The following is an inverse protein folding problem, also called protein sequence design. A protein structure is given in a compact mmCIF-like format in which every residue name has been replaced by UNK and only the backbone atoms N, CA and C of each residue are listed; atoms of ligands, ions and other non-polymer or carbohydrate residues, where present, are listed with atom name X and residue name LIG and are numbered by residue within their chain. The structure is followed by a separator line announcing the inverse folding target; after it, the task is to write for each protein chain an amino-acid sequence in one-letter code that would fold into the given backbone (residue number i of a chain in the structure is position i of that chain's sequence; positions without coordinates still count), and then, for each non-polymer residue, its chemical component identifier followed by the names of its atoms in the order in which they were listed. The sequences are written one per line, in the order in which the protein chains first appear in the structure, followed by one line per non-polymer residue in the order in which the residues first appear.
data_IF_614783780787
#
_entry.id   IF_614783780787
#
_cell.length_a   1.000
_cell.length_b   1.000
_cell.length_c   1.000
_cell.angle_alpha   90.00
_cell.angle_beta   90.00
_cell.angle_gamma   90.00
#
_symmetry.space_group_name_H-M   'P 1'
#
loop_
_entity.id
_entity.type
_entity.pdbx_description
1 polymer ?
#
# COMPACT_ATOMS: atom_id res chain seq x y z
N UNK A 1 10.12 36.56 -61.59
CA UNK A 1 9.95 37.06 -60.12
C UNK A 1 8.69 37.61 -60.14
N UNK A 2 7.67 37.09 -59.28
CA UNK A 2 6.02 37.68 -59.06
C UNK A 2 5.55 36.65 -59.91
N UNK A 3 4.86 36.21 -59.33
CA UNK A 3 3.47 36.01 -59.30
C UNK A 3 2.74 35.10 -58.04
N UNK A 4 1.40 36.01 -57.56
CA UNK A 4 0.58 35.40 -56.70
C UNK A 4 -0.22 34.33 -57.06
N UNK A 5 -0.93 33.32 -56.55
CA UNK A 5 -1.88 32.37 -56.65
C UNK A 5 -2.73 32.32 -56.01
N UNK A 6 -3.89 32.71 -55.76
CA UNK A 6 -5.02 32.99 -54.63
C UNK A 6 -5.72 31.68 -55.42
N UNK A 7 -5.93 30.62 -53.76
CA UNK A 7 -7.34 29.91 -54.10
C UNK A 7 -8.20 29.85 -52.76
N UNK A 8 -9.43 30.18 -53.01
CA UNK A 8 -9.84 30.19 -51.91
C UNK A 8 -10.90 28.53 -51.50
N UNK A 9 -11.73 28.84 -49.72
CA UNK A 9 -12.60 28.47 -50.04
C UNK A 9 -12.77 27.65 -48.38
N UNK A 10 -13.81 27.60 -47.24
CA UNK A 10 -14.91 27.81 -47.70
C UNK A 10 -15.37 28.43 -45.75
N UNK A 11 -16.95 28.93 -45.50
CA UNK A 11 -16.96 29.70 -44.56
C UNK A 11 -17.25 28.90 -43.07
N UNK A 12 -16.85 29.67 -42.25
CA UNK A 12 -17.60 29.36 -40.78
C UNK A 12 -18.74 28.66 -40.63
N UNK A 13 -19.39 27.76 -40.66
CA UNK A 13 -20.46 26.63 -39.84
C UNK A 13 -20.66 26.99 -38.74
N UNK A 14 -21.14 27.84 -37.94
CA UNK A 14 -21.63 27.73 -36.93
C UNK A 14 -22.60 26.79 -36.25
N UNK A 15 -21.13 26.18 -35.66
CA UNK A 15 -21.67 24.55 -34.73
C UNK A 15 -22.24 25.09 -33.20
N UNK A 16 -23.52 25.03 -32.73
CA UNK A 16 -24.27 24.97 -31.30
C UNK A 16 -22.95 24.38 -30.48
N UNK A 17 -22.70 25.26 -29.50
CA UNK A 17 -22.06 24.33 -28.32
C UNK A 17 -22.79 23.19 -28.10
N UNK A 18 -22.15 22.07 -28.68
CA UNK A 18 -22.06 21.11 -27.54
C UNK A 18 -21.80 20.81 -26.47
N UNK A 19 -22.69 20.87 -25.55
CA UNK A 19 -22.12 21.07 -24.15
C UNK A 19 -21.21 19.61 -23.50
N UNK A 20 -20.14 19.54 -23.75
CA UNK A 20 -19.31 18.54 -23.22
C UNK A 20 -18.87 18.63 -21.82
N UNK A 21 -19.77 17.78 -20.77
CA UNK A 21 -19.76 18.47 -19.83
C UNK A 21 -17.82 17.27 -19.38
N UNK A 22 -16.80 18.37 -19.79
CA UNK A 22 -15.30 18.40 -19.77
C UNK A 22 -15.62 18.47 -17.97
N UNK A 23 -14.72 17.27 -17.06
CA UNK A 23 -14.36 17.13 -15.66
C UNK A 23 -13.17 17.94 -16.28
N UNK A 24 -12.95 19.50 -15.61
CA UNK A 24 -11.58 20.33 -15.93
C UNK A 24 -10.13 19.74 -16.15
N UNK A 25 -9.57 18.98 -17.18
CA UNK A 25 -8.50 17.76 -16.99
C UNK A 25 -7.34 18.94 -16.74
N UNK A 26 -7.20 20.42 -15.86
CA UNK A 26 -5.88 21.04 -15.04
C UNK A 26 -6.52 20.68 -14.58
N UNK A 27 -7.77 20.03 -13.24
CA UNK A 27 -8.17 19.77 -12.33
C UNK A 27 -7.62 17.99 -11.88
N UNK A 28 -8.15 17.69 -12.75
CA UNK A 28 -7.24 15.89 -12.51
C UNK A 28 -5.53 15.99 -12.73
N UNK A 29 -4.67 17.04 -13.54
CA UNK A 29 -3.57 17.18 -13.48
C UNK A 29 -2.73 17.69 -12.85
N UNK A 30 -4.05 18.78 -11.88
CA UNK A 30 -3.05 19.55 -10.29
C UNK A 30 -3.37 18.46 -9.35
N UNK A 31 -4.13 17.35 -9.27
CA UNK A 31 -4.27 15.85 -8.44
C UNK A 31 -3.36 15.25 -8.90
N UNK A 32 -3.11 14.95 -9.38
CA UNK A 32 -1.93 13.73 -9.64
C UNK A 32 -0.94 14.60 -9.57
N UNK A 33 -0.69 15.93 -9.36
CA UNK A 33 1.29 16.23 -9.53
C UNK A 33 0.72 16.59 -7.75
N UNK A 34 0.04 16.76 -6.76
CA UNK A 34 -0.13 16.88 -5.60
C UNK A 34 0.73 15.02 -5.46
N UNK A 35 -0.09 14.17 -5.78
CA UNK A 35 0.12 12.68 -5.65
C UNK A 35 1.44 12.20 -5.88
N UNK A 36 1.80 12.68 -7.28
CA UNK A 36 3.64 12.83 -6.96
C UNK A 36 4.64 13.23 -6.14
N UNK A 37 4.10 14.21 -5.62
CA UNK A 37 5.05 14.52 -4.80
C UNK A 37 4.57 13.78 -2.94
N UNK A 38 3.87 13.02 -3.15
CA UNK A 38 3.11 11.91 -1.58
C UNK A 38 4.08 11.03 -2.14
N UNK A 39 3.81 10.10 -3.64
CA UNK A 39 4.81 9.07 -3.95
C UNK A 39 6.44 9.49 -3.57
N UNK A 40 6.55 10.67 -4.25
CA UNK A 40 8.47 11.29 -3.84
C UNK A 40 8.31 11.01 -2.69
N UNK A 41 7.68 11.72 -1.65
CA UNK A 41 8.03 12.01 -0.25
C UNK A 41 8.23 10.17 0.39
N UNK A 42 7.03 9.12 -0.24
CA UNK A 42 7.15 7.86 0.21
C UNK A 42 8.23 7.19 -0.31
N UNK A 43 8.79 7.49 -1.04
CA UNK A 43 10.37 7.15 -1.42
C UNK A 43 11.18 8.15 -0.74
N UNK A 44 11.22 8.81 -0.16
CA UNK A 44 12.24 9.48 1.22
C UNK A 44 12.33 8.80 2.24
N UNK A 45 11.20 7.90 2.86
CA UNK A 45 10.59 7.84 4.08
C UNK A 45 11.47 6.28 3.96
N UNK A 46 11.50 5.47 2.91
CA UNK A 46 12.42 4.71 2.35
C UNK A 46 13.84 4.32 3.39
N UNK A 47 13.88 3.17 4.10
CA UNK A 47 15.30 3.42 4.59
C UNK A 47 16.67 2.97 3.66
N UNK A 48 17.94 2.86 3.92
CA UNK A 48 18.84 2.52 3.02
C UNK A 48 18.52 1.15 2.70
N UNK A 49 18.67 0.46 1.56
CA UNK A 49 18.83 -0.72 1.33
C UNK A 49 17.27 -0.99 0.68
N UNK A 50 16.36 0.10 0.79
CA UNK A 50 14.31 -0.16 0.31
C UNK A 50 13.95 -0.81 1.49
N UNK A 51 14.60 -0.68 2.85
CA UNK A 51 13.83 -0.87 3.64
C UNK A 51 12.84 -1.04 4.16
N UNK A 52 11.87 -1.50 4.45
CA UNK A 52 10.05 -0.60 5.02
C UNK A 52 9.67 -0.76 6.67
N UNK A 53 9.44 0.72 6.88
CA UNK A 53 9.02 0.33 8.74
C UNK A 53 7.48 0.80 8.65
N UNK A 54 7.19 0.54 10.03
CA UNK A 54 5.61 0.41 10.51
C UNK A 54 5.28 2.28 9.82
N UNK A 55 6.42 3.26 10.22
CA UNK A 55 6.27 4.85 9.80
C UNK A 55 6.07 4.80 8.05
N UNK A 56 6.80 3.94 7.51
CA UNK A 56 6.47 4.12 5.82
C UNK A 56 5.05 3.40 5.98
N UNK A 57 4.73 2.55 6.34
CA UNK A 57 3.32 1.79 6.30
C UNK A 57 1.88 2.64 6.34
N UNK A 58 2.56 3.48 7.58
CA UNK A 58 1.55 4.69 8.37
C UNK A 58 1.38 5.74 6.73
N UNK A 59 2.66 6.15 6.19
CA UNK A 59 2.45 7.00 5.15
C UNK A 59 1.78 6.72 3.98
N UNK A 60 2.16 5.01 3.51
CA UNK A 60 1.69 4.42 2.38
C UNK A 60 -0.01 4.34 2.83
N UNK A 61 -0.64 4.46 4.22
CA UNK A 61 -2.13 4.14 4.51
C UNK A 61 -2.31 5.79 4.05
N UNK A 62 -1.82 6.83 4.63
CA UNK A 62 -2.33 8.31 4.65
C UNK A 62 -2.47 8.63 2.57
N UNK A 63 -1.40 8.26 2.46
CA UNK A 63 -1.77 8.36 0.43
C UNK A 63 -2.75 7.49 -0.05
N UNK A 64 -2.81 6.39 0.11
CA UNK A 64 -4.35 5.57 -0.04
C UNK A 64 -5.53 6.15 0.80
N UNK A 65 -5.90 6.93 1.39
CA UNK A 65 -6.94 7.47 1.93
C UNK A 65 -7.08 8.55 1.04
N UNK A 66 -5.39 9.46 0.92
CA UNK A 66 -5.96 10.66 -0.07
C UNK A 66 -6.37 10.26 -0.86
N UNK A 67 -5.93 9.08 -1.79
CA UNK A 67 -6.67 8.89 -3.17
C UNK A 67 -7.57 8.50 -3.46
N UNK A 68 -7.91 7.45 -2.02
CA UNK A 68 -9.47 7.66 -1.86
C UNK A 68 -10.58 8.77 -2.21
N UNK A 69 -10.19 9.84 -1.02
CA UNK A 69 -10.78 10.77 -0.94
C UNK A 69 -11.00 11.43 -2.15
N UNK A 70 -9.72 11.65 -2.85
CA UNK A 70 -9.73 12.10 -4.27
C UNK A 70 -10.59 11.56 -5.47
N UNK A 71 -10.98 10.06 -5.44
CA UNK A 71 -12.02 9.59 -5.96
C UNK A 71 -13.31 10.12 -5.62
N UNK A 72 -13.22 9.66 -4.48
CA UNK A 72 -14.56 10.21 -4.18
C UNK A 72 -15.47 11.31 -4.13
N UNK A 73 -14.64 12.35 -4.35
CA UNK A 73 -14.68 14.45 -4.52
C UNK A 73 -14.92 14.22 -5.92
N UNK A 74 -14.24 12.86 -6.95
CA UNK A 74 -13.86 13.31 -8.21
C UNK A 74 -15.65 12.71 -8.46
N UNK A 75 -16.23 12.04 -7.75
CA UNK A 75 -17.46 11.05 -8.20
C UNK A 75 -18.85 12.24 -7.61
N UNK A 76 -18.25 12.99 -6.91
CA UNK A 76 -19.08 14.17 -6.33
C UNK A 76 -19.74 15.13 -7.64
N UNK A 77 -18.12 15.25 -7.57
CA UNK A 77 -18.21 16.39 -8.80
C UNK A 77 -18.29 16.56 -10.08
N UNK A 78 -18.39 15.39 -10.47
CA UNK A 78 -18.72 14.53 -11.80
C UNK A 78 -20.29 14.95 -12.04
N UNK A 79 -20.94 15.36 -12.62
CA UNK A 79 -22.45 15.81 -13.01
C UNK A 79 -23.02 14.46 -13.54
N UNK A 80 -22.86 13.39 -12.62
CA UNK A 80 -22.86 12.21 -13.40
C UNK A 80 -24.28 12.05 -13.80
N UNK A 81 -24.22 11.77 -15.47
CA UNK A 81 -25.16 11.66 -16.56
C UNK A 81 -26.32 10.60 -15.79
N UNK A 82 -27.57 10.89 -16.07
CA UNK A 82 -28.44 9.82 -16.05
C UNK A 82 -28.18 8.24 -16.86
N UNK A 83 -27.53 8.34 -17.78
CA UNK A 83 -27.08 7.33 -18.81
C UNK A 83 -26.82 5.99 -18.71
N UNK A 84 -27.06 5.24 -19.09
CA UNK A 84 -26.04 3.60 -18.27
C UNK A 84 -24.90 3.20 -18.24
N UNK A 85 -24.16 4.40 -19.22
CA UNK A 85 -22.32 4.11 -18.49
C UNK A 85 -22.05 4.57 -16.53
N UNK A 86 -22.91 5.10 -16.53
CA UNK A 86 -23.16 5.18 -15.39
C UNK A 86 -22.44 4.12 -14.39
N UNK A 87 -23.74 3.29 -14.35
CA UNK A 87 -24.10 1.88 -13.47
C UNK A 87 -22.33 1.34 -13.54
N UNK A 88 -21.72 1.37 -14.44
CA UNK A 88 -20.17 0.70 -15.09
C UNK A 88 -19.06 1.41 -14.18
N UNK A 89 -19.24 2.88 -14.05
CA UNK A 89 -18.31 3.75 -13.02
C UNK A 89 -18.73 3.39 -11.28
N UNK A 90 -20.03 3.26 -11.29
CA UNK A 90 -20.64 3.42 -9.77
C UNK A 90 -19.60 1.90 -8.99
N UNK A 91 -19.85 1.28 -10.13
CA UNK A 91 -19.64 -0.58 -9.83
C UNK A 91 -17.90 -0.51 -9.53
N UNK A 92 -17.30 0.15 -10.54
CA UNK A 92 -16.08 0.09 -10.59
C UNK A 92 -15.57 1.05 -9.09
N UNK A 93 -15.89 2.14 -8.68
CA UNK A 93 -15.72 2.59 -7.58
C UNK A 93 -15.86 1.61 -6.08
N UNK A 94 -17.29 0.93 -6.50
CA UNK A 94 -18.12 -0.18 -5.10
C UNK A 94 -17.15 -1.21 -4.87
N UNK A 95 -16.50 -1.81 -6.23
CA UNK A 95 -15.66 -3.06 -6.16
C UNK A 95 -14.36 -2.30 -5.22
N UNK A 96 -13.93 -0.99 -6.02
CA UNK A 96 -12.64 -0.90 -5.47
C UNK A 96 -12.19 -0.54 -4.30
N UNK A 97 -13.63 0.38 -3.56
CA UNK A 97 -13.73 0.28 -1.95
C UNK A 97 -13.82 -0.83 -1.40
N UNK A 98 -14.79 -1.99 -1.87
CA UNK A 98 -14.89 -3.50 -1.47
C UNK A 98 -13.15 -3.83 -1.34
N UNK A 99 -12.49 -3.93 -2.40
CA UNK A 99 -10.64 -4.76 -2.22
C UNK A 99 -10.03 -3.78 -1.10
N UNK A 100 -10.40 -2.28 -1.14
CA UNK A 100 -9.65 -1.67 0.16
C UNK A 100 -10.53 -1.82 1.58
N UNK A 101 -11.61 -2.10 1.70
CA UNK A 101 -11.97 -2.97 3.09
C UNK A 101 -11.64 -4.15 3.34
N UNK A 102 -11.60 -5.00 2.67
CA UNK A 102 -10.89 -6.33 2.83
C UNK A 102 -9.29 -6.40 3.09
N UNK A 103 -8.39 -5.15 2.46
CA UNK A 103 -7.27 -4.88 3.15
C UNK A 103 -7.03 -4.04 4.05
N UNK A 104 -8.21 -3.33 4.42
CA UNK A 104 -8.05 -3.01 6.24
C UNK A 104 -8.25 -3.92 6.90
N UNK A 105 -9.06 -5.09 6.69
CA UNK A 105 -9.41 -6.24 7.48
C UNK A 105 -7.85 -7.38 7.84
N UNK A 106 -7.40 -7.77 6.44
CA UNK A 106 -6.16 -8.30 5.96
C UNK A 106 -4.82 -7.46 6.69
N UNK A 107 -4.93 -5.64 7.15
CA UNK A 107 -3.45 -5.02 7.79
C UNK A 107 -4.45 -5.57 9.09
N UNK A 108 -5.37 -4.94 9.65
CA UNK A 108 -5.95 -5.65 11.25
C UNK A 108 -5.74 -7.36 11.72
N UNK A 109 -5.78 -7.99 10.44
CA UNK A 109 -5.53 -9.32 11.21
C UNK A 109 -3.92 -9.63 11.34
N UNK A 110 -3.41 -8.57 10.16
CA UNK A 110 -1.22 -8.96 10.53
C UNK A 110 -0.88 -8.00 11.67
N UNK A 111 -1.54 -6.85 11.98
CA UNK A 111 -1.51 -5.95 13.46
C UNK A 111 -1.97 -7.67 14.72
N UNK A 112 -2.73 -7.72 14.68
CA UNK A 112 -3.12 -8.91 15.54
C UNK A 112 -2.18 -9.79 15.74
N UNK A 113 -1.64 -10.58 14.66
CA UNK A 113 -0.84 -11.34 14.74
C UNK A 113 0.89 -10.71 15.32
N UNK A 114 0.92 -9.46 14.13
CA UNK A 114 2.55 -8.54 15.56
C UNK A 114 2.27 -8.33 16.85
N UNK A 115 0.96 -8.41 16.99
CA UNK A 115 0.62 -8.12 18.86
C UNK A 115 0.83 -9.30 19.45
N UNK A 116 0.73 -10.85 18.97
CA UNK A 116 1.11 -11.86 19.39
C UNK A 116 2.74 -12.13 19.85
N UNK A 117 3.00 -12.15 18.57
CA UNK A 117 4.52 -12.18 18.35
C UNK A 117 5.29 -10.93 19.41
N UNK A 118 4.80 -9.44 19.37
CA UNK A 118 5.74 -8.97 20.35
C UNK A 118 5.25 -9.71 22.27
N UNK A 119 3.93 -9.99 22.02
CA UNK A 119 3.45 -10.89 23.75
C UNK A 119 4.47 -11.64 24.13
N UNK A 120 4.91 -12.30 22.95
CA UNK A 120 5.55 -13.57 23.02
C UNK A 120 7.16 -13.28 23.41
N UNK A 121 7.64 -12.20 22.51
CA UNK A 121 9.16 -11.73 23.11
C UNK A 121 9.11 -10.29 23.99
N UNK A 122 7.79 -10.26 24.80
CA UNK A 122 7.54 -9.60 26.07
C UNK A 122 7.59 -10.61 27.28
N UNK A 123 7.20 -11.69 27.28
CA UNK A 123 7.23 -12.54 27.81
C UNK A 123 8.71 -13.37 28.01
N UNK A 124 9.53 -13.62 27.09
CA UNK A 124 10.93 -13.89 26.64
C UNK A 124 11.70 -12.98 27.23
N UNK A 125 11.38 -11.33 27.46
CA UNK A 125 12.31 -10.67 27.93
C UNK A 125 12.14 -10.52 29.46
N UNK A 126 10.79 -10.81 30.11
CA UNK A 126 10.55 -11.07 31.46
C UNK A 126 11.60 -12.74 32.22
N UNK A 127 11.49 -13.33 31.14
CA UNK A 127 12.12 -14.67 31.46
C UNK A 127 13.62 -14.21 31.51
N UNK A 128 14.07 -13.76 30.78
CA UNK A 128 15.67 -13.33 30.46
C UNK A 128 16.30 -12.34 31.68
N UNK A 129 15.14 -11.72 32.22
CA UNK A 129 15.61 -10.68 33.37
C UNK A 129 15.11 -11.08 34.70
N UNK A 130 14.85 -12.27 35.07
CA UNK A 130 14.49 -12.86 36.23
C UNK A 130 16.13 -12.81 37.34
N UNK A 131 16.05 -12.16 38.50
CA UNK A 131 17.22 -12.35 38.96
C UNK A 131 18.30 -13.20 39.21
N UNK A 132 17.39 -14.37 39.30
CA UNK A 132 18.71 -15.69 38.84
C UNK A 132 18.80 -15.81 37.79
N UNK A 133 20.18 -16.11 37.17
CA UNK A 133 20.47 -16.12 35.90
C UNK A 133 19.55 -17.26 35.30
N UNK A 134 18.77 -17.19 34.35
CA UNK A 134 18.39 -17.94 33.66
C UNK A 134 18.90 -18.78 33.39
N UNK A 135 18.67 -20.48 33.35
CA UNK A 135 19.44 -21.56 33.11
C UNK A 135 19.09 -21.67 31.69
N UNK A 136 20.77 -22.09 30.87
CA UNK A 136 20.16 -21.73 29.19
C UNK A 136 19.46 -22.81 28.85
N UNK A 137 19.06 -23.58 29.24
CA UNK A 137 17.63 -24.46 28.74
C UNK A 137 16.31 -24.12 28.25
N UNK A 138 16.48 -23.00 29.67
CA UNK A 138 15.23 -21.76 29.66
C UNK A 138 15.19 -21.23 28.26
N UNK A 139 16.23 -20.42 28.16
CA UNK A 139 16.28 -19.36 27.50
C UNK A 139 16.82 -20.04 25.98
N UNK A 140 16.92 -20.92 25.81
CA UNK A 140 16.78 -21.89 24.51
C UNK A 140 15.96 -22.23 24.40
N UNK A 141 14.57 -22.74 24.94
CA UNK A 141 13.40 -23.04 24.67
C UNK A 141 12.60 -21.83 23.99
N UNK A 142 13.01 -20.60 24.69
CA UNK A 142 12.36 -19.16 24.55
C UNK A 142 12.91 -18.71 23.58
N UNK A 143 14.32 -18.69 22.89
CA UNK A 143 14.37 -18.32 21.60
C UNK A 143 13.51 -19.38 20.13
N UNK A 144 13.86 -20.55 20.99
CA UNK A 144 12.90 -21.39 19.75
C UNK A 144 11.49 -21.24 19.47
N UNK A 145 11.26 -20.70 20.64
CA UNK A 145 9.51 -20.60 20.70
C UNK A 145 9.30 -18.82 19.83
N UNK A 146 10.17 -18.21 20.06
CA UNK A 146 9.96 -16.97 19.33
C UNK A 146 10.29 -16.94 17.78
N UNK A 147 11.46 -17.91 17.38
CA UNK A 147 11.83 -18.76 16.07
C UNK A 147 10.53 -18.68 15.55
N UNK A 148 10.28 -19.76 16.06
CA UNK A 148 8.82 -20.30 15.62
C UNK A 148 7.65 -19.51 14.90
N UNK A 149 7.17 -18.67 16.40
CA UNK A 149 6.26 -17.66 16.21
C UNK A 149 6.78 -17.00 14.91
N UNK A 150 7.46 -16.20 15.20
CA UNK A 150 8.20 -15.30 14.24
C UNK A 150 8.26 -16.18 12.45
N UNK A 151 8.18 -17.12 12.71
CA UNK A 151 7.57 -17.65 11.08
C UNK A 151 6.36 -17.96 10.73
N UNK A 152 5.57 -17.84 12.02
CA UNK A 152 4.03 -17.82 11.60
C UNK A 152 3.71 -16.58 11.16
N UNK A 153 4.34 -15.03 11.43
CA UNK A 153 4.41 -13.92 11.18
C UNK A 153 4.08 -14.01 9.38
N UNK A 154 5.03 -15.06 8.99
CA UNK A 154 5.22 -15.04 7.42
C UNK A 154 4.70 -16.04 6.77
N UNK A 155 3.31 -16.52 6.32
CA UNK A 155 3.07 -17.73 5.92
C UNK A 155 1.46 -18.05 5.49
N UNK A 156 0.74 -17.85 6.25
CA UNK A 156 -0.48 -17.84 6.60
C UNK A 156 -1.58 -17.63 5.66
N UNK A 157 -1.61 -16.63 5.08
CA UNK A 157 -2.44 -15.72 3.93
C UNK A 157 -2.28 -16.04 2.71
N UNK A 158 -1.53 -17.19 1.95
CA UNK A 158 -0.38 -16.98 0.89
C UNK A 158 -1.52 -16.98 -0.01
N UNK A 159 -2.64 -17.44 0.07
CA UNK A 159 -3.74 -18.47 -0.94
C UNK A 159 -4.86 -17.38 -1.35
N UNK A 160 -5.22 -16.64 -0.62
CA UNK A 160 -6.47 -15.61 -0.47
C UNK A 160 -6.66 -14.31 -1.27
N UNK A 161 -4.92 -13.69 -0.81
CA UNK A 161 -4.54 -12.30 -1.48
C UNK A 161 -4.07 -12.75 -3.32
N UNK A 162 -2.97 -13.77 -3.18
CA UNK A 162 -2.82 -14.12 -4.85
C UNK A 162 -4.27 -14.30 -5.95
N UNK A 163 -5.49 -14.72 -5.51
CA UNK A 163 -6.51 -14.30 -5.92
C UNK A 163 -7.23 -12.90 -6.30
N UNK A 164 -6.68 -12.28 -5.33
CA UNK A 164 -7.45 -10.73 -5.46
C UNK A 164 -7.23 -9.86 -6.68
N UNK A 165 -5.41 -9.80 -7.16
CA UNK A 165 -4.95 -9.22 -8.05
C UNK A 165 -4.95 -10.49 -9.30
N UNK A 166 -5.22 -11.47 -9.32
CA UNK A 166 -5.45 -12.14 -10.47
C UNK A 166 -6.86 -11.68 -11.49
N UNK A 167 -7.90 -11.26 -10.03
CA UNK A 167 -9.26 -11.03 -10.75
C UNK A 167 -9.22 -9.46 -11.32
N UNK A 168 -7.87 -8.33 -10.96
CA UNK A 168 -7.85 -7.08 -11.51
C UNK A 168 -7.49 -7.52 -12.76
N UNK A 169 -6.15 -7.78 -13.03
CA UNK A 169 -5.73 -8.42 -14.02
C UNK A 169 -6.27 -8.69 -15.56
N UNK A 170 -7.86 -8.89 -15.46
CA UNK A 170 -8.66 -9.30 -16.44
C UNK A 170 -10.25 -9.04 -16.58
N UNK A 171 -10.23 -7.73 -16.05
CA UNK A 171 -11.04 -6.92 -16.85
C UNK A 171 -10.71 -6.15 -18.00
N UNK A 172 -9.71 -6.52 -19.13
CA UNK A 172 -10.02 -6.21 -20.65
C UNK A 172 -11.71 -6.44 -20.81
N UNK A 173 -12.28 -5.38 -20.48
CA UNK A 173 -13.25 -5.00 -21.11
C UNK A 173 -12.75 -5.29 -22.90
N UNK A 174 -13.60 -6.48 -23.49
CA UNK A 174 -13.69 -6.83 -24.61
C UNK A 174 -14.42 -5.47 -25.42
N UNK A 175 -14.08 -4.25 -25.07
CA UNK A 175 -14.70 -3.30 -25.85
C UNK A 175 -13.94 -2.81 -27.34
N UNK A 176 -13.68 -3.31 -28.31
CA UNK A 176 -12.95 -2.98 -29.67
C UNK A 176 -12.85 -1.32 -29.54
N UNK A 177 -13.41 -1.28 -29.25
CA UNK A 177 -13.56 0.74 -28.95
C UNK A 177 -12.33 1.58 -28.07
N UNK A 178 -11.69 1.12 -28.47
CA UNK A 178 -10.06 1.79 -27.43
C UNK A 178 -10.21 3.47 -27.63
N UNK A 179 -11.00 3.77 -28.97
CA UNK A 179 -10.87 6.18 -29.17
C UNK A 179 -12.07 6.41 -28.60
N UNK A 180 -12.97 6.01 -27.74
CA UNK A 180 -13.90 6.75 -26.84
C UNK A 180 -13.74 6.28 -25.88
N UNK A 181 -13.20 6.63 -24.51
CA UNK A 181 -12.76 6.48 -23.38
C UNK A 181 -12.80 8.06 -22.95
N UNK A 182 -13.86 8.78 -22.30
CA UNK A 182 -13.50 10.27 -21.68
C UNK A 182 -12.36 10.39 -20.89
N UNK A 183 -11.58 11.16 -20.85
CA UNK A 183 -10.65 11.41 -19.79
C UNK A 183 -10.79 11.13 -18.55
N UNK A 184 -12.34 11.71 -18.15
CA UNK A 184 -12.74 11.02 -16.72
C UNK A 184 -12.92 9.03 -16.74
N UNK A 185 -13.43 8.29 -17.21
CA UNK A 185 -12.88 7.09 -16.69
C UNK A 185 -11.69 6.20 -16.97
N UNK A 186 -11.06 7.06 -17.90
CA UNK A 186 -9.76 7.36 -18.16
C UNK A 186 -8.71 7.66 -16.90
N UNK A 187 -8.90 8.52 -15.78
CA UNK A 187 -8.52 9.25 -14.90
C UNK A 187 -8.72 8.35 -13.51
N UNK A 188 -10.16 7.47 -13.36
CA UNK A 188 -10.24 6.99 -12.62
C UNK A 188 -9.72 5.04 -12.61
N UNK A 189 -9.39 4.76 -13.57
CA UNK A 189 -8.68 3.71 -13.94
C UNK A 189 -6.86 3.81 -13.50
N UNK A 190 -6.15 5.09 -13.80
CA UNK A 190 -5.43 5.03 -13.01
C UNK A 190 -5.26 5.29 -11.69
N UNK A 191 -6.04 5.99 -10.73
CA UNK A 191 -6.26 6.31 -9.71
C UNK A 191 -6.38 4.89 -9.29
N UNK A 192 -7.42 4.21 -9.46
CA UNK A 192 -7.49 2.12 -9.18
C UNK A 192 -6.23 1.71 -9.15
N UNK A 193 -5.29 1.82 -10.79
CA UNK A 193 -4.04 1.09 -10.85
C UNK A 193 -3.40 1.61 -9.87
N UNK A 194 -2.74 2.75 -8.73
CA UNK A 194 -2.05 3.66 -8.21
C UNK A 194 -2.71 2.60 -6.61
N UNK A 195 -3.91 2.40 -6.23
CA UNK A 195 -3.81 1.84 -5.09
C UNK A 195 -4.34 0.11 -5.16
N UNK A 196 -3.98 -0.21 -6.02
CA UNK A 196 -3.58 -1.92 -6.01
C UNK A 196 -2.62 -1.71 -6.31
N UNK A 197 -1.84 -1.11 -6.54
CA UNK A 197 -0.02 -0.85 -6.45
C UNK A 197 0.39 -0.74 -5.14
N UNK A 198 0.12 0.61 -4.47
CA UNK A 198 -0.27 0.79 -2.95
C UNK A 198 -0.42 -0.28 -1.89
N UNK A 199 -1.34 -0.76 -2.61
CA UNK A 199 -2.11 -2.07 -1.70
C UNK A 199 -1.71 -3.28 -1.24
N UNK A 200 -0.96 -3.43 -2.64
CA UNK A 200 0.05 -4.60 -2.73
C UNK A 200 1.81 -4.50 -2.11
N UNK A 201 2.55 -3.44 -1.93
CA UNK A 201 3.29 -2.45 -1.70
C UNK A 201 3.39 -2.79 0.08
N UNK A 202 1.96 -2.54 0.44
CA UNK A 202 1.70 -2.69 2.55
C UNK A 202 1.65 -4.09 2.50
N UNK A 203 0.68 -4.63 1.65
CA UNK A 203 0.76 -6.51 1.67
C UNK A 203 2.26 -6.91 1.70
N UNK A 204 2.55 -6.33 0.84
CA UNK A 204 4.72 -7.28 0.45
C UNK A 204 5.21 -6.72 1.47
N UNK A 205 5.08 -5.14 2.33
CA UNK A 205 5.76 -5.10 3.35
C UNK A 205 5.05 -5.62 4.89
N UNK A 206 3.68 -6.10 5.24
CA UNK A 206 4.06 -6.54 6.05
C UNK A 206 3.54 -8.38 6.36
N UNK A 207 2.73 -8.86 5.26
CA UNK A 207 2.06 -9.50 5.31
C UNK A 207 3.18 -11.23 4.68
N UNK A 208 3.74 -10.30 3.08
CA UNK A 208 4.24 -11.54 2.35
C UNK A 208 4.83 -10.55 1.12
N UNK A 209 6.47 -10.86 1.40
CA UNK A 209 7.60 -10.22 0.22
C UNK A 209 7.06 -10.75 -1.08
N UNK A 210 6.76 -9.66 -1.80
CA UNK A 210 6.05 -10.19 -3.42
C UNK A 210 7.83 -9.89 -4.13
N UNK A 211 7.82 -9.99 -4.89
CA UNK A 211 9.12 -10.05 -6.35
C UNK A 211 8.64 -9.12 -7.14
N UNK A 212 7.15 -9.26 -7.62
CA UNK A 212 6.58 -8.60 -8.50
C UNK A 212 5.27 -8.05 -8.60
N UNK A 213 5.34 -6.46 -8.60
CA UNK A 213 4.16 -6.12 -9.18
C UNK A 213 3.45 -5.89 -10.02
N UNK A 214 2.65 -6.55 -11.32
CA UNK A 214 2.74 -7.28 -12.75
C UNK A 214 2.86 -5.65 -13.56
N UNK A 215 2.08 -5.79 -14.75
CA UNK A 215 1.96 -5.16 -15.63
C UNK A 215 1.21 -3.62 -15.37
N UNK A 216 1.50 -2.76 -14.41
CA UNK A 216 0.68 -1.64 -13.70
C UNK A 216 0.62 -0.62 -14.98
N UNK A 217 2.25 -0.08 -15.50
CA UNK A 217 2.55 0.90 -15.99
C UNK A 217 1.59 0.94 -17.23
N UNK A 218 1.02 -0.11 -18.44
CA UNK A 218 0.14 -0.27 -19.47
C UNK A 218 -1.02 0.59 -19.04
N UNK A 219 -1.55 0.96 -18.07
CA UNK A 219 -2.38 1.53 -17.84
C UNK A 219 -2.38 3.37 -18.09
N UNK A 220 -1.14 3.68 -17.85
CA UNK A 220 -0.31 4.87 -18.07
C UNK A 220 0.03 5.11 -19.44
N UNK A 221 0.22 4.37 -19.90
CA UNK A 221 1.14 4.46 -21.77
C UNK A 221 0.09 5.24 -22.61
N UNK A 222 -1.51 5.05 -22.24
CA UNK A 222 -2.48 6.23 -22.37
C UNK A 222 -2.39 7.54 -22.27
N UNK A 223 -1.41 7.66 -21.48
CA UNK A 223 -1.36 9.14 -20.94
C UNK A 223 -0.18 9.90 -20.99
N UNK A 224 0.23 11.04 -21.70
CA UNK A 224 1.40 11.80 -21.69
C UNK A 224 1.52 12.37 -20.47
N UNK A 225 0.44 12.52 -20.28
CA UNK A 225 0.30 13.84 -18.90
C UNK A 225 0.92 13.12 -17.41
N UNK A 226 0.58 11.78 -17.57
CA UNK A 226 0.48 11.22 -16.08
C UNK A 226 2.12 10.58 -16.24
N UNK A 227 2.58 10.78 -16.99
CA UNK A 227 3.94 10.30 -17.25
C UNK A 227 5.12 10.31 -16.15
N UNK A 228 5.21 11.50 -15.63
CA UNK A 228 5.98 11.91 -14.48
C UNK A 228 5.56 10.98 -13.14
N UNK A 229 4.15 10.75 -12.80
CA UNK A 229 3.21 10.36 -12.04
C UNK A 229 3.95 8.62 -12.03
N UNK A 230 3.64 8.08 -13.39
CA UNK A 230 3.56 6.61 -13.35
C UNK A 230 5.56 6.24 -13.94
N UNK A 231 6.38 7.69 -13.89
CA UNK A 231 7.70 7.31 -13.71
C UNK A 231 7.78 7.20 -11.96
N UNK A 232 7.30 8.15 -10.83
CA UNK A 232 7.56 7.90 -9.47
C UNK A 232 6.90 7.05 -8.97
N UNK A 233 6.17 6.74 -9.01
CA UNK A 233 5.65 5.55 -9.01
C UNK A 233 6.53 4.16 -9.42
N UNK A 234 6.69 3.75 -10.69
CA UNK A 234 7.88 2.70 -10.98
C UNK A 234 8.87 2.80 -10.06
N UNK A 235 9.76 3.96 -9.89
CA UNK A 235 10.83 4.11 -8.89
C UNK A 235 10.79 3.51 -7.55
N UNK A 236 9.26 3.56 -7.21
CA UNK A 236 8.47 3.55 -5.33
C UNK A 236 8.61 2.26 -5.67
N UNK A 237 8.24 1.08 -6.71
CA UNK A 237 7.99 0.03 -6.96
C UNK A 237 9.27 -0.71 -7.07
N UNK A 238 10.28 0.04 -7.98
CA UNK A 238 11.84 -0.27 -7.87
C UNK A 238 12.36 -0.17 -6.58
N UNK A 239 12.51 0.73 -5.76
CA UNK A 239 12.58 0.64 -4.79
C UNK A 239 12.28 -0.04 -3.69
N UNK A 240 11.00 -0.79 -3.45
CA UNK A 240 10.44 -1.48 -2.55
C UNK A 240 10.89 -3.29 -2.58
N UNK A 241 10.89 -3.58 -4.26
CA UNK A 241 11.52 -4.75 -4.43
C UNK A 241 12.76 -4.97 -4.81
N UNK A 242 13.50 -4.37 -5.38
CA UNK A 242 14.83 -4.43 -5.62
C UNK A 242 15.54 -5.90 -4.04
N UNK A 243 15.96 -6.88 -4.67
CA UNK A 243 16.86 -7.78 -3.73
C UNK A 243 16.04 -8.03 -2.37
N UNK A 244 15.23 -8.66 -2.20
CA UNK A 244 14.35 -8.91 -1.10
C UNK A 244 14.02 -10.31 -1.44
N UNK A 245 14.83 -11.27 -0.65
CA UNK A 245 14.72 -12.45 -0.23
C UNK A 245 12.90 -12.88 0.32
N UNK A 246 12.35 -13.50 -0.68
CA UNK A 246 10.94 -13.44 -0.09
C UNK A 246 10.61 -14.59 0.58
N UNK A 247 11.54 -14.55 1.59
CA UNK A 247 11.48 -15.76 2.65
C UNK A 247 11.04 -15.34 4.26
N UNK A 248 11.08 -13.82 4.33
CA UNK A 248 11.47 -13.35 5.70
C UNK A 248 10.17 -11.81 5.67
N UNK A 249 10.17 -11.35 6.98
CA UNK A 249 9.30 -9.74 6.57
C UNK A 249 10.38 -9.14 6.38
N UNK A 250 9.88 -7.98 5.85
CA UNK A 250 10.46 -6.77 4.57
C UNK A 250 10.10 -5.63 6.29
N UNK A 251 9.70 -5.81 7.56
CA UNK A 251 9.45 -4.57 7.91
C UNK A 251 10.72 -5.04 9.57
N UNK A 252 11.34 -3.44 9.34
CA UNK A 252 12.67 -3.23 9.96
C UNK A 252 12.29 -3.61 11.37
N UNK A 253 11.67 -3.18 12.00
CA UNK A 253 11.31 -3.28 13.51
C UNK A 253 11.36 -4.56 13.91
N UNK A 254 10.75 -6.23 12.91
CA UNK A 254 10.49 -7.31 12.98
C UNK A 254 12.19 -7.64 12.62
N UNK A 255 12.91 -6.82 11.70
CA UNK A 255 14.35 -7.68 11.80
C UNK A 255 15.32 -7.39 12.81
N UNK A 256 14.93 -5.94 13.59
CA UNK A 256 15.79 -5.35 14.81
C UNK A 256 15.23 -6.72 15.91
N UNK A 257 14.51 -7.01 15.89
CA UNK A 257 14.39 -8.23 16.91
C UNK A 257 14.57 -9.26 16.70
N UNK A 258 14.42 -9.80 15.21
CA UNK A 258 15.08 -11.38 14.94
C UNK A 258 16.30 -10.90 15.09
N UNK A 259 17.08 -10.29 15.00
CA UNK A 259 18.84 -9.69 15.09
C UNK A 259 18.72 -9.49 16.44
N UNK A 260 18.56 -9.15 17.19
CA UNK A 260 18.66 -9.54 18.52
C UNK A 260 18.15 -10.88 19.35
N UNK A 261 16.89 -11.35 18.38
CA UNK A 261 17.48 -12.91 19.16
C UNK A 261 18.66 -13.37 18.58
N UNK A 262 18.93 -13.65 17.58
CA UNK A 262 20.08 -14.27 17.05
C UNK A 262 21.50 -13.74 17.83
N UNK A 263 21.34 -12.97 18.23
CA UNK A 263 22.39 -11.86 18.82
C UNK A 263 22.49 -12.62 20.26
N UNK A 264 21.38 -13.19 20.95
CA UNK A 264 21.40 -13.80 22.07
C UNK A 264 21.78 -15.13 21.76
N UNK A 265 21.11 -15.65 21.09
CA UNK A 265 21.40 -17.22 20.68
C UNK A 265 22.57 -17.56 20.71
N UNK A 266 23.55 -16.99 20.22
CA UNK A 266 24.96 -16.88 19.57
C UNK A 266 25.30 -16.51 20.85
N UNK A 267 25.16 -15.63 21.93
CA UNK A 267 26.24 -15.93 23.05
C UNK A 267 25.85 -16.97 24.10
N UNK A 268 24.68 -17.43 24.18
CA UNK A 268 24.17 -18.60 24.78
C UNK A 268 25.63 -20.09 23.90
N UNK A 269 25.03 -19.50 22.78
CA UNK A 269 25.92 -21.08 21.95
C UNK A 269 28.03 -21.12 22.88
N UNK A 270 28.23 -20.22 23.09
CA UNK A 270 29.65 -19.96 23.83
C UNK A 270 29.44 -20.12 24.70
N UNK A 271 28.59 -20.57 25.36
CA UNK A 271 28.72 -21.31 27.21
C UNK A 271 29.40 -20.44 27.65
N UNK A 272 29.68 -20.92 28.85
CA UNK A 272 29.89 -20.36 30.21
C UNK A 272 31.20 -19.48 30.35
N UNK A 273 32.10 -19.93 29.59
CA UNK A 273 33.43 -19.54 29.54
C UNK A 273 33.86 -18.71 28.44
N UNK A 274 32.88 -18.33 27.35
CA UNK A 274 32.92 -17.92 26.42
C UNK A 274 31.71 -17.03 26.31
N UNK A 275 30.81 -17.11 27.00
CA UNK A 275 29.65 -15.92 26.41
C UNK A 275 30.27 -14.72 27.70
N UNK A 276 29.95 -13.17 26.92
CA UNK A 276 30.13 -12.21 27.08
C UNK A 276 28.57 -11.31 27.84
N UNK A 277 28.28 -11.54 29.34
CA UNK A 277 27.39 -11.46 30.28
C UNK A 277 27.19 -10.41 29.43
N UNK A 278 28.11 -9.02 29.45
CA UNK A 278 27.73 -7.43 28.97
C UNK A 278 26.94 -7.66 27.61
N UNK A 279 27.55 -8.54 26.24
CA UNK A 279 26.83 -8.85 25.68
C UNK A 279 25.54 -9.23 25.17
N UNK A 280 25.27 -10.13 25.89
CA UNK A 280 23.72 -10.82 25.90
C UNK A 280 23.18 -9.43 26.90
N UNK A 281 22.99 -8.95 27.67
CA UNK A 281 22.87 -8.21 28.69
C UNK A 281 21.93 -6.69 27.58
N UNK A 282 23.48 -6.75 26.80
CA UNK A 282 22.97 -5.66 25.85
C UNK A 282 21.70 -5.89 24.43
N UNK A 283 21.95 -7.44 24.19
CA UNK A 283 21.28 -7.40 23.60
C UNK A 283 19.64 -7.76 23.88
N UNK A 284 19.40 -8.32 25.10
CA UNK A 284 18.03 -8.48 26.07
C UNK A 284 17.71 -7.01 26.18
N UNK A 285 18.51 -5.98 26.17
CA UNK A 285 18.44 -4.47 26.53
C UNK A 285 17.33 -3.75 25.04
N UNK A 286 17.85 -4.35 23.68
CA UNK A 286 17.58 -4.02 22.56
C UNK A 286 16.01 -5.23 22.02
N UNK A 287 16.17 -6.21 22.66
CA UNK A 287 14.76 -7.08 22.46
C UNK A 287 13.92 -6.39 23.58
N UNK A 288 14.07 -6.07 24.51
CA UNK A 288 13.15 -5.24 25.03
C UNK A 288 12.95 -3.52 24.14
N UNK A 289 13.53 -2.71 23.61
CA UNK A 289 13.46 -1.33 23.72
C UNK A 289 12.41 -1.55 22.05
N UNK A 290 12.96 -2.72 21.21
CA UNK A 290 12.41 -2.83 20.10
C UNK A 290 10.91 -3.61 20.30
N UNK A 291 10.67 -4.27 21.24
CA UNK A 291 9.50 -4.87 21.73
C UNK A 291 8.74 -3.06 21.92
N UNK A 292 8.87 -2.68 22.72
CA UNK A 292 8.49 -1.41 23.38
C UNK A 292 7.59 -0.26 21.50
N UNK A 293 9.00 -0.26 20.71
CA UNK A 293 9.27 0.86 19.24
C UNK A 293 7.69 0.05 18.58
N UNK A 294 7.88 -1.95 18.56
CA UNK A 294 7.11 -2.07 17.49
C UNK A 294 5.49 -1.94 18.09
N UNK A 295 5.15 -2.13 19.48
CA UNK A 295 3.76 -1.74 20.08
C UNK A 295 3.64 0.05 19.73
N UNK A 296 4.23 0.87 19.74
CA UNK A 296 4.18 1.93 19.23
C UNK A 296 3.66 2.38 17.95
N UNK A 297 4.77 2.13 17.16
CA UNK A 297 4.56 1.69 15.68
C UNK A 297 2.88 1.04 15.38
N UNK A 298 2.71 0.30 16.16
CA UNK A 298 1.54 -0.74 15.82
C UNK A 298 0.57 0.05 16.38
N UNK A 299 0.59 0.45 17.55
CA UNK A 299 -1.05 1.42 17.67
C UNK A 299 -1.33 2.40 17.18
N UNK A 300 -0.18 3.13 16.10
CA UNK A 300 -0.20 3.98 15.15
C UNK A 300 -0.45 3.97 14.04
N UNK A 301 -0.10 2.49 13.16
CA UNK A 301 -0.29 2.19 12.72
C UNK A 301 -1.96 1.38 12.22
N UNK A 302 -2.06 0.93 13.52
CA UNK A 302 -3.61 0.37 13.72
C UNK A 302 -4.79 1.95 13.75
N UNK A 303 -4.28 2.98 14.24
CA UNK A 303 -5.31 3.63 14.26
C UNK A 303 -5.74 4.54 12.77
N UNK A 304 -4.38 4.74 11.87
CA UNK A 304 -4.27 4.82 10.81
C UNK A 304 -5.36 3.82 9.78
N UNK A 305 -5.08 2.32 9.83
CA UNK A 305 -5.79 1.38 9.05
C UNK A 305 -7.63 1.70 9.40
N UNK A 306 -7.95 2.25 10.77
CA UNK A 306 -9.29 2.15 11.38
C UNK A 306 -9.96 3.25 10.84
N UNK A 307 -9.38 4.47 10.45
CA UNK A 307 -9.52 5.70 9.88
C UNK A 307 -9.99 5.05 8.58
N UNK A 308 -8.47 4.80 7.66
CA UNK A 308 -8.77 4.71 5.92
C UNK A 308 -10.29 3.47 6.00
N UNK A 309 -10.37 2.49 6.98
CA UNK A 309 -11.66 1.78 6.96
C UNK A 309 -13.00 2.33 6.89
N UNK A 310 -12.77 3.70 8.22
CA UNK A 310 -14.00 3.99 8.29
C UNK A 310 -14.36 5.10 7.15
N UNK A 311 -13.20 5.87 6.84
CA UNK A 311 -13.45 6.73 5.37
C UNK A 311 -13.95 5.65 4.20
N UNK A 312 -13.32 4.50 4.42
CA UNK A 312 -14.37 3.87 2.92
C UNK A 312 -15.53 3.49 3.26
N UNK A 313 -15.87 3.19 4.06
CA UNK A 313 -17.31 2.57 4.52
C UNK A 313 -18.12 3.88 4.25
N UNK A 314 -17.53 4.96 4.81
CA UNK A 314 -18.75 5.60 4.81
C UNK A 314 -18.74 6.61 3.59
N UNK A 315 -17.54 6.52 2.19
CA UNK A 315 -17.60 6.77 1.46
C UNK A 315 -18.49 6.02 0.48
N UNK A 316 -19.05 4.95 0.51
CA UNK A 316 -19.49 4.37 0.09
C UNK A 316 -20.82 4.52 -0.01
N UNK A 317 -21.28 4.26 1.35
CA UNK A 317 -22.54 4.83 2.09
C UNK A 317 -23.33 6.13 1.43
N UNK A 318 -22.10 7.15 1.39
CA UNK A 318 -22.43 9.06 0.74
C UNK A 318 -22.47 8.30 -0.83
N UNK A 319 -22.48 7.62 -1.32
CA UNK A 319 -21.88 7.21 -2.87
C UNK A 319 -23.83 6.74 -2.95
N UNK A 320 -23.68 5.59 -2.53
CA UNK A 320 -25.34 5.15 -2.49
C UNK A 320 -26.58 5.96 -2.29
N UNK A 321 -25.90 7.00 -1.10
CA UNK A 321 -27.44 8.04 -1.28
C UNK A 321 -27.59 8.97 -2.26
N UNK A 322 -26.31 9.67 -2.59
CA UNK A 322 -26.72 10.14 -4.14
C UNK A 322 -27.18 9.71 -5.26
N UNK A 323 -26.95 8.42 -5.44
CA UNK A 323 -27.36 6.94 -6.38
C UNK A 323 -29.24 7.34 -6.28
N UNK A 324 -29.50 6.79 -4.80
CA UNK A 324 -30.83 6.61 -4.79
C UNK A 324 -31.76 7.89 -4.72
N UNK A 325 -31.05 9.05 -3.95
CA UNK A 325 -31.69 10.50 -4.05
C UNK A 325 -32.38 11.04 -5.70
N UNK A 326 -31.61 10.56 -6.24
CA UNK A 326 -31.69 10.77 -8.03
C UNK A 326 -32.62 10.76 -8.64
N UNK A 327 -33.45 9.15 -8.15
CA UNK A 327 -34.13 8.44 -8.98
C UNK A 327 -35.91 9.28 -8.53
#
# INVERSE_FOLDING_TARGET
MERVFLTCFPPLCRGKPSSSTNVNVDESVTLFSSLVSDIDRLQTWLLPEGSISLQWCSEATNLLRKMHSQLLLFYEKSEVPSSWDCINILDVYMEEALHLLDLCNSLSSAISWMGRYRLTVDLAVIKFCDDEIPDVATIKAEIERLENEGKKICGVEKRKYKNMFKTAAMAETKSKNRHHHSSTIRFIYAVKSTIDVMDMLLFSAILYPVSDIGEYEEVYRGFPQLKFFSASLGKLVGCCLKGKDCTRSVLVENMVIEKAVLDIKEEILKGEEGADVGRLRKSIDLLKRSSLALKEGMEMFEALVNELFAEVKNGRVKLLAMVNGKQ
#
